data_IF_886290173160
#
_entry.id   IF_886290173160
#
_cell.length_a   1.000
_cell.length_b   1.000
_cell.length_c   1.000
_cell.angle_alpha   90.00
_cell.angle_beta   90.00
_cell.angle_gamma   90.00
#
_symmetry.space_group_name_H-M   'P 1'
#
loop_
_entity.id
_entity.type
_entity.pdbx_description
1 polymer ?
#
# COMPACT_ATOMS: atom_id res chain seq x y z
N UNK A 1 -4.31 -4.89 -2.52
CA UNK A 1 -3.91 -6.10 -3.30
C UNK A 1 -2.86 -7.50 -1.89
N UNK A 2 -3.22 -8.58 -1.84
CA UNK A 2 -3.16 -9.06 -0.87
C UNK A 2 -1.22 -9.07 -1.18
N UNK A 3 -0.94 -9.35 -2.47
CA UNK A 3 0.30 -9.26 -2.71
C UNK A 3 1.25 -8.07 -2.88
N UNK A 4 0.42 -6.96 -2.67
CA UNK A 4 1.06 -5.38 -1.65
C UNK A 4 1.24 -5.13 -0.69
N UNK A 5 0.47 -6.37 0.47
CA UNK A 5 0.65 -6.63 1.59
C UNK A 5 2.12 -6.81 2.08
N UNK A 6 2.68 -7.93 1.36
CA UNK A 6 3.93 -8.66 1.67
C UNK A 6 5.36 -7.50 1.20
N UNK A 7 4.87 -6.51 0.57
CA UNK A 7 6.32 -5.04 0.42
C UNK A 7 5.68 -4.11 1.23
N UNK A 8 4.92 -4.26 2.09
CA UNK A 8 4.44 -2.97 2.87
C UNK A 8 5.37 -2.93 4.25
N UNK A 9 5.98 -1.79 4.18
CA UNK A 9 6.61 -1.65 5.01
C UNK A 9 6.30 -1.82 6.98
N UNK A 10 5.17 -0.99 7.14
CA UNK A 10 4.50 -1.15 8.13
C UNK A 10 3.65 -2.55 8.37
N UNK A 11 3.61 -3.20 7.75
CA UNK A 11 3.39 -4.77 7.76
C UNK A 11 4.80 -5.80 8.24
N UNK A 12 5.83 -5.21 7.43
CA UNK A 12 7.24 -6.15 7.85
C UNK A 12 7.69 -5.96 8.92
N UNK A 13 7.43 -4.29 9.75
CA UNK A 13 7.70 -4.50 11.10
C UNK A 13 7.34 -5.35 11.78
N UNK A 14 6.21 -5.51 12.31
CA UNK A 14 5.89 -6.43 13.66
C UNK A 14 6.57 -7.49 13.21
N UNK A 15 6.65 -8.09 11.87
CA UNK A 15 7.31 -9.68 11.85
C UNK A 15 8.94 -9.56 11.82
N UNK A 16 9.63 -8.66 11.44
CA UNK A 16 10.56 -8.74 12.30
C UNK A 16 10.92 -8.40 13.59
N UNK A 17 10.04 -7.61 14.12
CA UNK A 17 10.11 -7.33 15.58
C UNK A 17 9.83 -8.74 16.62
N UNK A 18 9.75 -10.10 16.06
CA UNK A 18 8.64 -11.23 16.86
C UNK A 18 10.29 -11.54 16.96
N UNK A 19 9.89 -12.58 18.46
CA UNK A 19 10.98 -13.26 18.85
C UNK A 19 11.89 -13.91 17.91
N UNK A 20 10.71 -14.71 17.98
CA UNK A 20 11.66 -15.67 16.74
C UNK A 20 10.45 -16.40 15.25
N UNK A 21 11.41 -17.05 14.63
CA UNK A 21 10.52 -17.42 13.24
C UNK A 21 8.99 -18.16 13.59
N UNK A 22 9.06 -19.47 14.57
CA UNK A 22 7.94 -19.53 14.64
C UNK A 22 6.71 -18.68 15.73
N UNK A 23 6.97 -18.07 15.89
CA UNK A 23 6.18 -16.85 16.87
C UNK A 23 5.81 -16.09 15.65
N UNK A 24 6.30 -15.51 14.75
CA UNK A 24 6.13 -14.29 13.77
C UNK A 24 5.17 -15.50 12.40
N UNK A 25 5.74 -16.72 12.24
CA UNK A 25 4.46 -17.32 11.38
C UNK A 25 3.17 -17.94 12.31
N UNK A 26 3.03 -18.15 13.55
CA UNK A 26 2.01 -18.11 14.00
C UNK A 26 1.00 -17.21 14.11
N UNK A 27 1.74 -15.88 14.74
CA UNK A 27 1.00 -14.28 14.17
C UNK A 27 0.16 -14.07 13.25
N UNK A 28 1.03 -14.51 11.84
CA UNK A 28 0.82 -14.45 10.99
C UNK A 28 -0.39 -15.17 10.60
N UNK A 29 -0.61 -16.41 10.68
CA UNK A 29 -1.94 -17.04 10.96
C UNK A 29 -2.70 -17.31 11.10
N UNK A 30 -2.56 -16.34 12.70
CA UNK A 30 -4.00 -16.27 13.61
C UNK A 30 -4.68 -14.67 13.00
N UNK A 31 -3.94 -14.02 12.85
CA UNK A 31 -4.17 -12.83 12.02
C UNK A 31 -4.86 -13.04 10.87
N UNK A 32 -4.47 -13.97 9.93
CA UNK A 32 -5.10 -14.34 8.85
C UNK A 32 -6.48 -14.80 9.04
N UNK A 33 -6.33 -15.57 9.88
CA UNK A 33 -7.97 -16.15 10.47
C UNK A 33 -8.82 -15.10 11.25
N UNK A 34 -8.16 -13.92 11.88
CA UNK A 34 -9.10 -13.16 12.74
C UNK A 34 -9.77 -12.18 11.90
N UNK A 35 -8.64 -11.93 10.82
CA UNK A 35 -9.32 -10.30 9.80
C UNK A 35 -10.18 -11.25 8.63
N UNK A 36 -9.85 -12.88 8.39
CA UNK A 36 -10.88 -13.17 7.09
C UNK A 36 -12.52 -12.78 7.60
N UNK A 37 -13.38 -13.17 9.03
CA UNK A 37 -14.72 -12.39 9.07
C UNK A 37 -14.86 -11.43 9.09
N UNK A 38 -14.02 -10.60 9.15
CA UNK A 38 -14.30 -8.80 8.81
C UNK A 38 -14.53 -8.72 7.45
N UNK A 39 -14.03 -9.57 6.13
CA UNK A 39 -14.40 -9.17 4.98
C UNK A 39 -16.13 -9.34 4.64
N UNK A 40 -16.16 -10.70 5.56
CA UNK A 40 -17.81 -11.01 5.41
C UNK A 40 -18.77 -10.11 6.02
N UNK A 41 -18.31 -9.50 7.50
CA UNK A 41 -19.10 -8.31 7.78
C UNK A 41 -19.02 -6.99 6.98
N UNK A 42 -18.13 -7.30 6.51
CA UNK A 42 -18.02 -5.44 5.53
C UNK A 42 -19.00 -5.69 4.10
N UNK A 43 -18.60 -7.08 3.91
CA UNK A 43 -19.64 -7.29 2.52
C UNK A 43 -21.08 -6.91 2.64
N UNK A 44 -21.48 -7.51 4.31
CA UNK A 44 -22.91 -7.52 4.69
C UNK A 44 -23.73 -6.14 5.12
N UNK A 45 -22.20 -5.15 5.51
CA UNK A 45 -22.85 -3.39 5.63
C UNK A 45 -23.11 -3.03 4.28
N UNK A 46 -21.99 -3.38 3.12
CA UNK A 46 -22.39 -2.82 1.70
C UNK A 46 -23.73 -3.00 1.02
N UNK A 47 -24.03 -4.61 1.76
CA UNK A 47 -25.11 -4.82 0.79
C UNK A 47 -26.35 -4.39 1.84
N UNK A 48 -26.26 -4.19 2.73
CA UNK A 48 -27.59 -3.43 3.73
C UNK A 48 -27.57 -2.26 3.43
N UNK A 49 -26.32 -1.21 2.84
CA UNK A 49 -26.52 0.10 2.62
C UNK A 49 -27.11 -0.33 1.36
N UNK A 50 -27.12 -0.78 0.17
CA UNK A 50 -27.46 -0.70 -1.21
C UNK A 50 -29.07 -1.04 -1.14
N UNK A 51 -29.48 -1.99 -0.11
CA UNK A 51 -31.02 -2.22 -0.68
C UNK A 51 -32.05 -1.25 0.79
N UNK A 52 -30.97 -0.28 1.72
CA UNK A 52 -31.77 1.26 2.55
C UNK A 52 -31.35 1.99 1.70
N UNK A 53 -30.41 2.27 1.10
CA UNK A 53 -29.98 3.55 0.33
C UNK A 53 -30.02 3.30 -0.99
N UNK A 54 -30.84 3.09 -1.97
CA UNK A 54 -30.58 2.45 -3.61
C UNK A 54 -30.34 3.68 -4.20
N UNK A 55 -30.60 4.64 -4.01
CA UNK A 55 -30.55 6.36 -4.16
C UNK A 55 -29.01 7.15 -3.73
N UNK A 56 -28.18 6.20 -3.56
CA UNK A 56 -26.87 6.59 -2.83
C UNK A 56 -26.21 7.06 -3.73
N UNK A 57 -25.50 8.38 -4.31
CA UNK A 57 -24.61 8.68 -5.91
C UNK A 57 -23.70 8.01 -5.16
N UNK A 58 -23.20 7.73 -4.58
CA UNK A 58 -21.92 7.33 -4.18
C UNK A 58 -21.95 5.84 -3.49
N UNK A 59 -21.33 4.80 -3.77
CA UNK A 59 -20.99 3.45 -3.06
C UNK A 59 -19.79 3.86 -1.99
N UNK A 60 -18.96 4.53 -2.08
CA UNK A 60 -17.97 5.03 -0.64
C UNK A 60 -18.63 5.71 -0.22
N UNK A 61 -19.82 6.43 0.35
CA UNK A 61 -20.52 6.80 1.29
C UNK A 61 -21.17 5.80 2.06
N UNK A 62 -21.40 4.46 1.71
CA UNK A 62 -22.47 3.31 2.37
C UNK A 62 -21.98 3.77 3.75
N UNK A 63 -21.38 3.08 4.02
CA UNK A 63 -20.45 3.36 5.50
C UNK A 63 -21.13 4.21 6.22
N UNK A 64 -20.76 5.41 6.04
CA UNK A 64 -20.69 6.41 6.96
C UNK A 64 -22.24 6.97 6.59
N UNK A 65 -23.12 7.05 5.73
CA UNK A 65 -24.71 6.61 5.90
C UNK A 65 -25.03 6.11 7.07
N UNK A 66 -24.47 4.57 6.86
CA UNK A 66 -25.42 3.77 7.78
C UNK A 66 -25.11 4.22 9.19
N UNK A 67 -24.17 4.58 9.58
CA UNK A 67 -23.34 4.80 10.98
C UNK A 67 -24.26 5.69 11.25
N UNK A 68 -24.74 7.21 10.73
CA UNK A 68 -25.47 8.07 10.62
C UNK A 68 -26.97 7.79 11.17
N UNK A 69 -27.59 6.72 10.72
CA UNK A 69 -28.54 6.18 10.90
C UNK A 69 -28.90 5.34 12.07
N UNK A 70 -27.56 5.06 12.87
CA UNK A 70 -28.28 4.52 14.16
C UNK A 70 -28.44 5.15 15.69
N UNK A 71 -28.79 4.81 17.15
CA UNK A 71 -29.02 5.95 17.75
C UNK A 71 -28.03 6.45 18.23
N UNK A 72 -28.25 7.85 18.73
CA UNK A 72 -26.71 8.48 19.02
C UNK A 72 -25.84 7.58 20.00
N UNK A 73 -26.02 6.96 21.01
CA UNK A 73 -25.27 6.34 21.76
C UNK A 73 -24.31 5.40 20.85
N UNK A 74 -25.30 4.40 20.08
CA UNK A 74 -24.60 2.96 19.69
C UNK A 74 -23.60 3.81 18.03
N UNK A 75 -24.61 4.96 17.71
CA UNK A 75 -23.72 5.34 16.60
C UNK A 75 -22.12 6.33 17.09
N UNK A 76 -21.99 6.69 18.29
CA UNK A 76 -21.31 7.71 18.84
C UNK A 76 -20.16 6.26 19.33
N UNK A 77 -20.56 5.20 19.92
CA UNK A 77 -19.44 3.99 20.09
C UNK A 77 -18.86 3.78 18.62
N UNK A 78 -19.51 2.90 17.85
CA UNK A 78 -19.35 2.82 16.16
C UNK A 78 -18.26 3.72 15.51
N UNK A 79 -18.52 4.82 15.64
CA UNK A 79 -17.53 5.77 15.29
C UNK A 79 -16.51 5.76 15.83
N UNK A 80 -16.25 5.85 17.52
CA UNK A 80 -15.17 6.03 18.34
C UNK A 80 -14.48 4.74 17.60
N UNK A 81 -15.08 3.34 17.61
CA UNK A 81 -14.33 2.63 17.35
C UNK A 81 -13.72 2.43 15.94
N UNK A 82 -14.24 3.21 14.99
CA UNK A 82 -13.67 3.05 13.81
C UNK A 82 -12.37 4.05 13.69
N UNK A 83 -12.98 5.17 14.53
CA UNK A 83 -11.88 6.35 14.28
C UNK A 83 -10.07 5.94 14.99
N UNK A 84 -10.40 4.75 15.99
CA UNK A 84 -9.43 3.67 17.31
C UNK A 84 -8.61 3.18 15.75
N UNK A 85 -9.47 2.53 15.11
CA UNK A 85 -9.07 1.32 13.87
C UNK A 85 -7.84 1.79 12.71
N UNK A 86 -8.82 3.47 12.34
CA UNK A 86 -8.13 4.08 11.48
C UNK A 86 -6.63 4.66 12.23
N UNK A 87 -6.32 5.25 13.21
CA UNK A 87 -5.79 5.54 14.08
C UNK A 87 -4.81 4.43 13.95
N UNK A 88 -4.55 3.25 14.36
CA UNK A 88 -4.16 1.73 14.31
C UNK A 88 -3.30 1.85 12.75
N UNK A 89 -3.98 2.05 12.70
CA UNK A 89 -3.15 2.09 10.78
C UNK A 89 -2.31 3.12 10.31
N UNK A 90 -2.96 4.29 10.42
CA UNK A 90 -2.35 5.43 10.35
C UNK A 90 -1.20 5.48 10.72
N UNK A 91 -1.08 5.98 12.21
CA UNK A 91 0.36 5.66 12.79
C UNK A 91 1.31 4.66 12.42
N UNK A 92 1.08 3.38 12.20
CA UNK A 92 2.59 2.57 11.58
C UNK A 92 2.85 3.12 10.32
N UNK A 93 1.97 3.49 9.53
CA UNK A 93 2.06 3.95 8.44
C UNK A 93 3.11 5.32 8.32
N UNK A 94 2.31 5.99 9.14
CA UNK A 94 3.53 7.65 9.60
C UNK A 94 4.70 7.16 9.87
N UNK A 95 4.95 6.20 10.31
CA UNK A 95 6.18 5.75 11.46
C UNK A 95 7.31 5.08 10.57
N UNK A 96 6.72 4.79 9.81
CA UNK A 96 7.34 3.48 8.07
C UNK A 96 7.79 4.63 7.29
N UNK A 97 6.93 5.32 6.82
CA UNK A 97 7.40 6.83 6.44
C UNK A 97 8.33 7.26 7.35
N UNK A 98 8.42 7.89 7.70
CA UNK A 98 9.43 8.72 8.46
C UNK A 98 11.08 7.39 9.15
N UNK A 99 10.79 6.31 8.74
CA UNK A 99 12.03 5.63 9.07
C UNK A 99 12.33 5.50 7.53
N UNK A 100 11.35 5.03 6.31
CA UNK A 100 12.24 5.17 5.05
C UNK A 100 13.11 6.37 4.78
N UNK A 101 12.66 7.47 5.04
CA UNK A 101 12.64 8.74 4.81
C UNK A 101 14.70 9.18 5.32
N UNK A 102 14.41 8.59 6.27
CA UNK A 102 16.20 8.57 7.62
C UNK A 102 17.07 7.29 7.37
N UNK A 103 16.26 6.20 7.31
CA UNK A 103 17.09 4.92 6.70
C UNK A 103 17.59 5.00 5.12
N UNK A 104 16.51 5.04 4.62
CA UNK A 104 16.64 4.78 3.05
C UNK A 104 17.22 6.31 2.66
N UNK A 105 17.17 7.24 2.77
CA UNK A 105 17.08 8.37 2.41
C UNK A 105 18.65 9.46 2.92
N UNK A 106 17.80 9.70 4.08
CA UNK A 106 19.02 10.11 4.94
C UNK A 106 20.51 9.57 5.32
N UNK A 107 19.98 8.39 6.10
CA UNK A 107 21.60 8.11 6.33
C UNK A 107 22.63 7.24 5.00
N UNK A 108 21.46 7.01 4.35
CA UNK A 108 22.26 6.48 2.44
C UNK A 108 22.40 7.60 1.77
N UNK A 109 22.77 8.54 2.12
CA UNK A 109 22.79 9.63 0.93
C UNK A 109 22.99 11.22 1.43
N UNK A 110 22.87 11.23 3.05
CA UNK A 110 23.30 12.65 3.24
C UNK A 110 24.38 12.64 4.35
N UNK A 111 24.06 11.47 5.18
CA UNK A 111 24.84 11.25 6.51
C UNK A 111 25.49 9.60 6.75
N UNK A 112 26.12 8.71 5.76
CA UNK A 112 26.48 7.75 5.91
C UNK A 112 27.00 7.32 7.64
N UNK A 113 27.20 7.99 8.43
CA UNK A 113 28.14 7.64 9.34
C UNK A 113 27.19 8.47 10.88
N UNK A 114 26.00 8.95 10.83
CA UNK A 114 25.32 9.12 11.44
C UNK A 114 25.26 7.99 12.49
N UNK A 115 25.54 8.45 13.79
CA UNK A 115 24.90 8.35 15.18
C UNK A 115 23.70 7.65 15.10
N UNK A 116 23.49 6.65 16.05
CA UNK A 116 21.89 6.03 16.33
C UNK A 116 21.12 7.42 17.11
N UNK A 117 21.65 8.25 18.03
CA UNK A 117 20.85 9.26 18.48
C UNK A 117 20.68 10.38 17.67
N UNK A 118 21.04 10.78 16.41
CA UNK A 118 20.78 11.64 15.63
C UNK A 118 20.00 11.21 14.45
N UNK A 119 20.32 9.63 14.25
CA UNK A 119 19.13 8.91 13.64
C UNK A 119 18.21 9.15 13.95
N UNK A 120 17.61 8.93 15.27
CA UNK A 120 16.24 8.75 16.24
C UNK A 120 15.61 10.06 16.08
N UNK A 121 16.75 11.05 16.34
CA UNK A 121 15.98 12.80 16.15
C UNK A 121 16.22 12.89 14.61
N UNK A 122 16.60 12.68 14.10
CA UNK A 122 15.91 12.60 12.34
C UNK A 122 14.88 12.06 12.21
N UNK A 123 14.41 10.94 12.59
CA UNK A 123 13.09 9.80 12.39
C UNK A 123 12.00 10.64 13.13
N UNK A 124 12.47 11.15 14.33
CA UNK A 124 10.73 11.71 14.81
C UNK A 124 10.38 12.97 14.31
N UNK A 125 11.92 14.02 13.36
CA UNK A 125 11.13 15.14 12.86
C UNK A 125 10.34 14.97 11.21
N UNK A 126 10.90 13.68 10.90
CA UNK A 126 10.74 12.91 9.57
C UNK A 126 9.68 12.32 9.14
N UNK A 127 9.00 11.75 10.51
CA UNK A 127 8.05 11.25 11.30
C UNK A 127 6.67 12.60 11.54
N UNK A 128 7.06 13.46 11.98
CA UNK A 128 6.28 14.37 12.37
C UNK A 128 5.39 15.49 11.29
N UNK A 129 6.89 15.28 10.42
CA UNK A 129 6.42 16.24 9.13
C UNK A 129 6.06 15.62 7.95
N UNK A 130 6.00 13.80 7.90
CA UNK A 130 5.25 13.21 7.34
C UNK A 130 3.20 13.36 7.97
N UNK A 131 3.17 13.44 9.04
CA UNK A 131 2.12 13.38 9.57
C UNK A 131 1.20 14.64 8.99
N UNK A 132 2.53 16.03 9.44
CA UNK A 132 1.60 17.23 8.86
C UNK A 132 1.19 17.16 7.67
N UNK A 133 2.30 16.62 6.77
CA UNK A 133 2.06 16.65 5.26
C UNK A 133 0.59 15.75 5.22
N UNK A 134 0.44 15.00 5.71
CA UNK A 134 -0.61 14.01 5.53
C UNK A 134 -2.05 14.67 5.52
N UNK A 135 -1.53 15.30 6.68
CA UNK A 135 -2.96 15.99 7.10
C UNK A 135 -3.38 17.50 6.57
N UNK A 136 -2.38 18.03 5.91
CA UNK A 136 -2.58 19.17 4.90
C UNK A 136 -3.14 18.56 3.76
N UNK A 137 -2.42 17.47 3.07
CA UNK A 137 -3.33 16.51 1.98
C UNK A 137 -4.65 16.05 1.94
N UNK A 138 -5.00 15.57 3.16
CA UNK A 138 -5.83 15.13 3.68
C UNK A 138 -7.40 16.61 3.83
N UNK A 139 -7.09 18.15 4.28
CA UNK A 139 -7.48 18.93 4.59
C UNK A 139 -8.20 19.25 3.03
N UNK A 140 -7.43 19.23 2.19
CA UNK A 140 -7.22 19.75 0.48
C UNK A 140 -8.26 19.03 -0.25
N UNK A 141 -8.20 17.38 0.44
CA UNK A 141 -9.37 16.51 -0.19
C UNK A 141 -10.52 16.30 0.18
N UNK A 142 -11.02 17.11 1.17
CA UNK A 142 -12.08 17.16 2.03
C UNK A 142 -13.27 16.73 0.96
N UNK A 143 -13.64 16.12 1.06
CA UNK A 143 -15.24 15.69 0.70
C UNK A 143 -15.41 15.12 -1.23
N UNK A 144 -13.84 14.81 -1.21
CA UNK A 144 -13.32 14.03 -2.11
C UNK A 144 -14.24 12.22 -2.34
N UNK A 145 -14.52 12.11 -3.04
CA UNK A 145 -14.53 10.60 -3.06
C UNK A 145 -13.48 10.18 -3.97
N UNK A 146 -12.20 10.42 -4.69
CA UNK A 146 -11.33 9.82 -5.29
C UNK A 146 -10.26 9.43 -3.77
N UNK A 147 -10.46 9.38 -2.86
CA UNK A 147 -9.58 9.11 -1.93
C UNK A 147 -9.58 7.66 -2.56
N UNK A 148 -10.14 7.05 -2.20
CA UNK A 148 -10.20 5.35 -2.36
C UNK A 148 -9.38 4.82 -3.94
N UNK A 149 -9.94 5.83 -4.60
CA UNK A 149 -9.04 5.36 -6.12
C UNK A 149 -7.93 5.19 -6.03
N UNK A 150 -7.11 6.97 -5.47
CA UNK A 150 -5.60 6.63 -4.90
C UNK A 150 -5.41 5.03 -4.44
N UNK A 151 -5.81 5.11 -2.79
CA UNK A 151 -5.17 4.33 -2.11
C UNK A 151 -5.66 2.76 -3.12
N UNK A 152 -6.48 2.65 -4.35
CA UNK A 152 -6.69 1.31 -4.62
C UNK A 152 -5.10 1.92 -5.54
N UNK A 153 -5.23 2.47 -6.56
CA UNK A 153 -4.08 3.05 -7.17
C UNK A 153 -2.53 2.36 -6.70
N UNK A 154 -2.08 3.24 -5.30
CA UNK A 154 -1.41 2.84 -4.36
C UNK A 154 -0.89 1.42 -4.66
N UNK A 155 -2.18 0.57 -3.91
CA UNK A 155 -2.00 -0.78 -3.54
C UNK A 155 -1.77 -1.70 -5.09
N UNK A 156 -1.98 -1.00 -6.03
CA UNK A 156 -1.93 -1.80 -7.26
C UNK A 156 -0.09 -1.47 -7.93
N UNK A 157 0.36 -0.57 -7.40
CA UNK A 157 1.76 -0.08 -7.54
C UNK A 157 2.60 -1.37 -6.48
N UNK A 158 2.01 -1.28 -5.25
CA UNK A 158 2.46 -2.02 -4.55
C UNK A 158 2.62 -3.69 -5.02
N UNK A 159 1.26 -3.98 -5.58
CA UNK A 159 1.43 -5.86 -5.91
C UNK A 159 2.40 -5.95 -7.21
N UNK A 160 2.59 -4.58 -7.81
CA UNK A 160 3.37 -4.87 -9.33
C UNK A 160 5.10 -4.72 -8.31
N UNK A 161 5.22 -4.01 -7.20
CA UNK A 161 6.95 -4.27 -7.24
C UNK A 161 7.26 -5.34 -6.44
N UNK A 162 5.58 -6.27 -5.40
CA UNK A 162 5.64 -7.16 -4.87
C UNK A 162 6.59 -8.58 -6.33
N UNK A 163 6.10 -8.71 -7.35
CA UNK A 163 6.00 -9.26 -8.66
C UNK A 163 7.53 -8.82 -9.08
N UNK A 164 8.04 -7.80 -9.04
CA UNK A 164 9.63 -7.46 -9.04
C UNK A 164 10.45 -8.28 -7.90
N UNK A 165 10.15 -8.16 -6.77
CA UNK A 165 10.22 -9.23 -5.63
C UNK A 165 10.56 -10.11 -5.46
N UNK A 166 9.51 -10.75 -6.12
CA UNK A 166 9.68 -12.45 -5.86
C UNK A 166 10.55 -12.76 -7.28
N UNK A 167 10.63 -12.35 -8.12
CA UNK A 167 11.86 -12.24 -9.50
C UNK A 167 12.95 -11.62 -8.34
N UNK A 168 13.64 -11.34 -8.05
CA UNK A 168 15.05 -10.73 -6.83
C UNK A 168 14.90 -12.26 -5.93
N UNK A 169 14.24 -12.80 -5.50
CA UNK A 169 14.66 -13.55 -4.36
C UNK A 169 14.42 -15.36 -5.45
N UNK A 170 13.53 -15.61 -6.31
CA UNK A 170 13.10 -16.86 -6.83
C UNK A 170 14.08 -17.21 -8.06
N UNK A 171 13.97 -16.18 -9.18
CA UNK A 171 14.99 -15.97 -10.18
C UNK A 171 16.39 -15.97 -10.11
N UNK A 172 17.40 -16.83 -10.76
CA UNK A 172 18.48 -16.65 -10.56
C UNK A 172 19.49 -15.88 -11.82
N UNK A 173 18.45 -15.73 -12.84
CA UNK A 173 19.13 -14.25 -13.30
C UNK A 173 18.58 -12.96 -13.12
N UNK A 174 18.17 -12.54 -11.91
CA UNK A 174 17.66 -11.31 -11.74
C UNK A 174 18.53 -10.03 -12.11
N UNK A 175 18.29 -9.05 -11.81
CA UNK A 175 19.62 -8.33 -12.15
C UNK A 175 18.95 -6.97 -11.78
N UNK A 176 19.75 -6.15 -10.31
CA UNK A 176 19.77 -4.71 -10.11
C UNK A 176 19.05 -3.76 -10.70
N UNK A 177 19.54 -3.52 -12.73
CA UNK A 177 19.23 -2.83 -13.32
C UNK A 177 18.10 -3.17 -13.93
N UNK A 178 17.99 -4.42 -14.15
CA UNK A 178 16.29 -4.86 -14.76
C UNK A 178 14.84 -4.72 -14.03
N UNK A 179 15.36 -4.66 -12.40
CA UNK A 179 14.46 -4.43 -11.34
C UNK A 179 14.16 -3.07 -11.57
N UNK A 180 15.10 -1.89 -11.06
CA UNK A 180 14.67 -0.85 -11.32
C UNK A 180 13.86 0.02 -12.87
N UNK A 181 14.89 -0.44 -13.57
CA UNK A 181 13.79 -0.10 -15.13
C UNK A 181 12.70 -0.69 -15.00
N UNK A 182 12.29 -1.94 -14.56
CA UNK A 182 10.95 -2.37 -14.68
C UNK A 182 10.22 -1.80 -13.05
N UNK A 183 10.38 -1.51 -12.39
CA UNK A 183 9.56 -0.27 -11.35
C UNK A 183 8.80 0.65 -11.95
N UNK A 184 10.30 1.22 -13.02
CA UNK A 184 10.02 2.69 -13.50
C UNK A 184 9.13 2.68 -14.73
N UNK A 185 9.31 1.65 -15.47
CA UNK A 185 8.03 1.15 -16.91
C UNK A 185 6.76 1.21 -16.03
N UNK A 186 6.99 -0.03 -15.01
CA UNK A 186 5.34 -0.38 -14.41
C UNK A 186 4.81 0.78 -14.03
N UNK A 187 5.71 1.72 -13.24
CA UNK A 187 4.85 3.03 -12.61
C UNK A 187 4.13 4.02 -13.78
N UNK A 188 4.86 4.32 -14.86
CA UNK A 188 4.95 5.14 -16.03
C UNK A 188 3.16 4.28 -16.73
N UNK A 189 3.05 2.83 -16.99
CA UNK A 189 2.19 2.34 -17.72
C UNK A 189 0.62 2.57 -16.36
N UNK A 190 1.22 2.17 -15.08
CA UNK A 190 0.16 2.47 -14.24
C UNK A 190 -0.83 3.75 -14.17
N UNK A 191 0.14 4.51 -14.23
CA UNK A 191 -0.60 6.32 -14.11
C UNK A 191 -1.07 6.60 -15.59
N UNK A 192 -0.02 6.11 -16.84
CA UNK A 192 -1.15 6.20 -18.14
C UNK A 192 -2.32 5.82 -17.91
N UNK A 193 -2.46 4.56 -17.67
CA UNK A 193 -3.78 3.78 -17.09
C UNK A 193 -4.90 4.16 -16.78
N UNK A 194 -4.70 4.86 -15.38
CA UNK A 194 -4.98 5.94 -14.71
C UNK A 194 -5.62 6.91 -15.47
N UNK A 195 -4.74 7.67 -15.85
CA UNK A 195 -4.88 9.17 -16.17
C UNK A 195 -5.89 9.05 -17.82
N UNK A 196 -5.34 8.06 -18.79
CA UNK A 196 -6.35 7.25 -19.87
C UNK A 196 -8.03 7.71 -19.07
N UNK A 197 -7.90 6.43 -18.19
CA UNK A 197 -9.54 5.78 -17.41
C UNK A 197 -9.92 7.09 -17.17
N UNK A 198 -9.59 8.42 -16.36
CA UNK A 198 -10.02 9.93 -15.80
C UNK A 198 -10.26 10.50 -17.11
N UNK A 199 -9.68 10.58 -18.44
CA UNK A 199 -10.27 11.17 -19.60
C UNK A 199 -11.57 10.87 -20.47
N UNK A 200 -11.33 9.39 -20.79
CA UNK A 200 -12.27 8.69 -21.59
C UNK A 200 -13.48 7.76 -20.90
N UNK A 201 -13.15 7.95 -19.67
CA UNK A 201 -13.93 7.10 -18.89
C UNK A 201 -14.01 5.42 -19.36
N UNK A 202 -12.67 5.23 -19.94
CA UNK A 202 -12.71 3.54 -20.51
C UNK A 202 -11.14 3.27 -20.16
N UNK A 203 -11.17 1.69 -20.17
CA UNK A 203 -9.27 1.11 -20.19
C UNK A 203 -9.05 1.20 -21.45
N UNK A 204 -7.98 1.69 -21.83
CA UNK A 204 -7.47 1.35 -23.05
C UNK A 204 -7.67 0.25 -23.91
N UNK A 205 -7.39 -0.76 -23.77
CA UNK A 205 -7.12 -1.97 -23.88
C UNK A 205 -8.89 -3.14 -23.58
N UNK A 206 -9.32 -3.15 -22.86
CA UNK A 206 -10.09 -3.93 -22.49
C UNK A 206 -11.19 -3.27 -20.42
N UNK A 207 -11.95 -3.73 -20.67
CA UNK A 207 -12.78 -3.32 -19.24
C UNK A 207 -12.64 -3.76 -18.38
N UNK A 208 -12.13 -5.32 -18.34
CA UNK A 208 -11.68 -6.21 -17.59
C UNK A 208 -10.02 -6.25 -16.87
N UNK A 209 -9.49 -5.08 -18.08
CA UNK A 209 -7.91 -4.81 -17.71
C UNK A 209 -7.85 -4.10 -17.27
N UNK A 210 -7.75 -3.81 -15.64
CA UNK A 210 -7.78 -2.57 -14.93
C UNK A 210 -6.33 -2.16 -14.47
N UNK A 211 -6.09 -0.65 -14.09
CA UNK A 211 -4.53 -0.47 -13.74
C UNK A 211 -4.00 -1.73 -13.09
N UNK A 212 -4.88 -2.55 -12.31
CA UNK A 212 -3.73 -3.55 -11.19
C UNK A 212 -3.66 -4.68 -12.42
N UNK A 213 -4.07 -5.03 -13.09
CA UNK A 213 -3.47 -5.85 -13.93
C UNK A 213 -2.54 -5.64 -15.46
N UNK A 214 -2.58 -4.36 -15.95
CA UNK A 214 -1.84 -3.65 -16.36
C UNK A 214 -0.51 -3.28 -15.70
N UNK A 215 -0.51 -2.87 -14.76
CA UNK A 215 0.66 -2.49 -13.92
C UNK A 215 1.46 -3.95 -13.22
N UNK A 216 0.85 -5.07 -13.24
CA UNK A 216 1.12 -6.83 -12.81
C UNK A 216 1.84 -7.04 -13.77
N UNK A 217 0.98 -7.05 -14.85
CA UNK A 217 1.69 -7.61 -16.55
C UNK A 217 2.99 -7.34 -16.74
N UNK A 218 2.78 -5.93 -16.63
CA UNK A 218 3.79 -5.11 -17.19
C UNK A 218 5.20 -5.34 -16.09
N UNK A 219 4.90 -5.49 -14.90
CA UNK A 219 6.08 -5.70 -14.30
C UNK A 219 6.80 -7.24 -14.08
N UNK A 220 5.82 -7.94 -14.51
CA UNK A 220 6.26 -9.21 -14.66
C UNK A 220 7.24 -9.47 -16.26
N UNK A 221 6.82 -8.93 -17.27
CA UNK A 221 7.55 -8.80 -18.49
C UNK A 221 8.45 -7.77 -18.85
N UNK A 222 8.40 -6.99 -18.34
CA UNK A 222 9.73 -5.59 -18.26
C UNK A 222 10.72 -6.86 -17.57
N UNK A 223 10.22 -7.21 -15.73
CA UNK A 223 11.38 -7.98 -15.45
C UNK A 223 12.08 -9.38 -15.82
N UNK A 224 11.17 -10.13 -16.79
CA UNK A 224 11.50 -11.13 -17.32
C UNK A 224 12.67 -10.71 -18.47
N UNK A 225 11.55 -10.16 -19.38
CA UNK A 225 12.47 -9.43 -20.94
C UNK A 225 13.56 -8.86 -20.27
N UNK A 226 14.19 -7.63 -19.40
CA UNK A 226 15.35 -7.29 -18.83
C UNK A 226 16.64 -7.81 -18.04
N UNK A 227 16.03 -8.82 -17.38
CA UNK A 227 16.64 -10.03 -16.90
C UNK A 227 17.10 -10.93 -17.88
N UNK A 228 16.62 -11.31 -18.83
CA UNK A 228 17.07 -12.52 -19.78
C UNK A 228 18.56 -11.32 -20.66
N UNK A 229 18.16 -9.96 -20.78
CA UNK A 229 18.73 -9.21 -21.68
C UNK A 229 19.57 -9.03 -20.95
N UNK A 230 20.03 -8.52 -19.51
CA UNK A 230 20.82 -8.25 -18.68
C UNK A 230 21.87 -9.65 -18.57
N UNK A 231 23.00 -9.41 -18.78
CA UNK A 231 24.30 -10.42 -18.41
C UNK A 231 24.90 -10.63 -17.01
N UNK A 232 24.60 -9.32 -16.36
CA UNK A 232 24.69 -9.08 -15.12
C UNK A 232 24.01 -10.32 -14.05
N UNK A 233 24.79 -11.53 -14.29
CA UNK A 233 24.53 -12.29 -13.10
C UNK A 233 23.88 -12.38 -11.20
N UNK A 234 22.99 -13.18 -11.10
CA UNK A 234 22.60 -12.57 -9.20
C UNK A 234 23.93 -12.08 -8.61
N UNK A 235 25.26 -12.04 -8.38
CA UNK A 235 26.15 -11.55 -8.18
C UNK A 235 26.29 -10.09 -7.59
N UNK A 236 26.05 -9.13 -8.35
CA UNK A 236 25.88 -7.88 -8.37
C UNK A 236 24.42 -6.95 -7.60
N UNK A 237 23.41 -8.49 -7.16
CA UNK A 237 22.34 -7.85 -5.92
C UNK A 237 22.72 -8.16 -4.32
N UNK A 238 23.74 -9.28 -4.25
CA UNK A 238 24.82 -9.41 -3.28
C UNK A 238 25.29 -8.30 -2.39
N UNK A 239 25.97 -7.72 -3.78
CA UNK A 239 26.87 -6.49 -3.01
C UNK A 239 26.44 -4.97 -3.16
N UNK A 240 24.44 -5.26 -3.37
CA UNK A 240 24.27 -3.79 -2.54
C UNK A 240 23.49 -3.48 -1.49
#
# INVERSE_FOLDING_TARGET
>A
SVLGACTAQAGIQPILAAKDVHVAKKSAIITAFAVAPFGVFTALLGMTARVKYPALANAKLALPTLMMDLEPLAGGIVLASIMAAILSTVSPIILAAGTMATKDIYQKFINKDADDEKLLRISRLTTGLSGILCMVLALIMYGSTRVLDIVYFAYTLRGAIFVVLLFGIYWKRASSKAAVKSMILTTIVGFVWVAYHSVTGRYPIHASITETYASVITAFISMLTLSLISKDSKQELESL
#
